data_IF_495512764845
#
_entry.id   IF_495512764845
#
_cell.length_a   1.000
_cell.length_b   1.000
_cell.length_c   1.000
_cell.angle_alpha   90.00
_cell.angle_beta   90.00
_cell.angle_gamma   90.00
#
_symmetry.space_group_name_H-M   'P 1'
#
loop_
_entity.id
_entity.type
_entity.pdbx_description
1 polymer ?
#
# COMPACT_ATOMS: atom_id res chain seq x y z
N UNK A 1 -8.15 8.14 -14.67
CA UNK A 1 -7.14 7.62 -14.33
C UNK A 1 -6.09 9.28 -13.95
N UNK A 2 -6.23 9.71 -12.99
CA UNK A 2 -5.10 11.00 -12.84
C UNK A 2 -3.22 10.57 -12.88
N UNK A 3 -2.76 10.97 -13.59
CA UNK A 3 -1.16 10.28 -13.76
C UNK A 3 -0.80 10.54 -12.20
N UNK A 4 0.30 10.13 -11.64
CA UNK A 4 0.86 10.15 -10.60
C UNK A 4 2.07 10.94 -11.23
N UNK A 5 1.91 12.59 -11.11
CA UNK A 5 3.34 13.53 -11.53
C UNK A 5 4.44 13.45 -10.80
N UNK A 6 4.54 12.72 -9.75
CA UNK A 6 5.96 12.93 -9.04
C UNK A 6 6.24 14.00 -8.38
N UNK A 7 5.37 15.13 -8.02
CA UNK A 7 5.52 15.98 -7.62
C UNK A 7 4.32 16.33 -6.85
N UNK A 8 4.75 16.73 -5.23
CA UNK A 8 3.67 17.17 -4.02
C UNK A 8 3.21 18.43 -4.06
N UNK A 9 2.09 19.24 -4.58
CA UNK A 9 1.42 20.11 -4.88
C UNK A 9 0.84 21.06 -3.61
N UNK A 10 1.31 21.41 -2.66
CA UNK A 10 0.86 22.37 -1.80
C UNK A 10 -0.12 23.61 -1.84
N UNK A 11 -1.20 22.49 -3.00
CA UNK A 11 -1.98 24.07 -3.82
C UNK A 11 -3.50 24.44 -3.23
N UNK A 12 -3.48 24.10 -1.74
CA UNK A 12 -4.89 24.01 -0.73
C UNK A 12 -5.97 23.66 -0.98
N UNK A 13 -5.87 22.76 -1.91
CA UNK A 13 -6.85 21.61 -2.49
C UNK A 13 -7.36 20.89 -1.17
N UNK A 14 -8.62 20.85 -0.65
CA UNK A 14 -9.03 19.45 -0.27
C UNK A 14 -9.22 18.63 -0.30
N UNK A 15 -8.04 16.94 0.24
CA UNK A 15 -7.63 15.99 -0.32
C UNK A 15 -8.38 14.72 0.67
N UNK A 16 -8.11 13.69 0.64
CA UNK A 16 -8.34 12.46 1.29
C UNK A 16 -7.20 12.70 2.34
N UNK A 17 -6.24 12.97 2.45
CA UNK A 17 -5.20 13.43 3.43
C UNK A 17 -5.39 14.44 4.79
N UNK A 18 -6.12 15.21 4.62
CA UNK A 18 -7.29 16.44 5.43
C UNK A 18 -7.67 15.39 6.24
N UNK A 19 -8.08 14.03 6.30
CA UNK A 19 -9.44 13.43 7.18
C UNK A 19 -8.70 12.45 8.02
N UNK A 20 -7.10 12.49 7.43
CA UNK A 20 -5.84 11.38 8.47
C UNK A 20 -5.18 12.13 9.24
N UNK A 21 -4.60 11.53 10.38
CA UNK A 21 -3.45 12.13 10.79
C UNK A 21 -2.32 11.98 10.61
N UNK A 22 -1.68 10.90 10.11
CA UNK A 22 -0.81 10.43 9.21
C UNK A 22 -0.77 10.00 7.69
N UNK A 23 0.13 10.37 6.87
CA UNK A 23 0.36 10.22 5.51
C UNK A 23 1.91 9.64 5.60
N UNK A 24 1.09 8.69 4.16
CA UNK A 24 3.10 8.58 3.73
C UNK A 24 3.13 8.22 2.39
N UNK A 25 4.15 8.32 1.76
CA UNK A 25 4.35 8.12 0.09
C UNK A 25 5.41 7.07 0.02
N UNK A 26 5.06 6.26 -0.55
CA UNK A 26 5.78 4.63 -0.69
C UNK A 26 5.65 3.96 -2.28
N UNK A 27 6.55 3.01 -2.00
CA UNK A 27 6.70 2.03 -3.12
C UNK A 27 6.49 0.72 -2.86
N UNK A 28 5.63 0.32 -3.40
CA UNK A 28 5.28 -1.53 -3.41
C UNK A 28 6.75 -2.62 -4.06
N UNK A 29 7.63 -3.00 -2.86
CA UNK A 29 8.85 -3.18 -3.76
C UNK A 29 8.85 -5.17 -3.99
N UNK A 30 8.15 -6.03 -3.16
CA UNK A 30 7.89 -7.43 -3.14
C UNK A 30 6.73 -7.36 -2.83
N UNK A 31 5.70 -8.83 -4.03
CA UNK A 31 4.99 -9.55 -3.79
C UNK A 31 5.23 -11.27 -3.53
N UNK A 32 4.15 -12.12 -2.03
CA UNK A 32 4.98 -12.82 -1.94
C UNK A 32 3.59 -13.99 -1.68
N UNK A 33 3.72 -14.69 -2.36
CA UNK A 33 2.55 -15.68 -2.09
C UNK A 33 3.34 -16.57 -0.74
N UNK A 34 2.11 -17.06 0.64
CA UNK A 34 2.50 -17.21 1.68
C UNK A 34 3.04 -18.84 1.55
N UNK A 35 4.20 -19.48 1.06
CA UNK A 35 4.22 -20.63 0.83
C UNK A 35 4.18 -21.46 2.15
N UNK A 36 3.60 -21.17 3.33
CA UNK A 36 3.61 -22.44 4.53
C UNK A 36 1.96 -22.31 4.39
N UNK A 37 0.92 -21.81 3.65
CA UNK A 37 -0.39 -22.29 3.86
C UNK A 37 -0.64 -23.73 3.13
N UNK A 38 -0.62 -24.37 4.13
CA UNK A 38 -0.62 -26.08 3.58
C UNK A 38 -2.64 -26.25 3.05
N UNK A 39 -3.38 -25.30 3.06
CA UNK A 39 -4.62 -24.73 3.29
C UNK A 39 -4.57 -24.40 1.78
N UNK A 40 -5.13 -25.00 0.45
CA UNK A 40 -5.18 -24.60 -0.57
C UNK A 40 -6.33 -23.79 -1.22
N UNK A 41 -7.36 -23.78 0.17
CA UNK A 41 -8.38 -23.08 -0.08
C UNK A 41 -8.81 -21.35 -0.11
N UNK A 42 -7.55 -21.54 0.77
CA UNK A 42 -7.40 -19.54 1.16
C UNK A 42 -6.12 -19.14 0.82
N UNK A 43 -5.22 -18.70 -0.35
CA UNK A 43 -4.25 -18.46 -0.59
C UNK A 43 -4.05 -16.98 -0.12
N UNK A 44 -3.10 -17.17 0.85
CA UNK A 44 -2.43 -15.97 1.57
C UNK A 44 -1.45 -15.33 1.08
N UNK A 45 -1.27 -13.89 1.24
CA UNK A 45 -0.24 -13.29 0.26
C UNK A 45 0.21 -12.37 1.18
N UNK A 46 1.49 -11.84 0.97
CA UNK A 46 2.57 -10.80 1.84
C UNK A 46 2.69 -9.79 1.03
N UNK A 47 2.48 -8.39 1.28
CA UNK A 47 3.02 -7.26 0.24
C UNK A 47 4.22 -6.57 1.35
N UNK A 48 4.98 -6.16 0.41
CA UNK A 48 5.75 -5.18 0.90
C UNK A 48 6.06 -4.02 0.38
N UNK A 49 5.83 -3.42 1.07
CA UNK A 49 6.09 -1.44 1.12
C UNK A 49 7.24 -0.76 1.50
N UNK A 50 7.87 0.19 0.97
CA UNK A 50 8.77 1.18 1.25
C UNK A 50 8.72 2.61 1.31
N UNK A 51 8.49 3.04 2.73
CA UNK A 51 7.76 4.56 2.81
C UNK A 51 9.23 5.38 3.27
N UNK A 52 10.21 5.62 2.34
CA UNK A 52 11.45 6.48 2.40
C UNK A 52 12.43 5.72 3.14
N UNK A 53 12.48 4.46 3.50
CA UNK A 53 13.28 3.41 4.11
C UNK A 53 12.33 3.09 5.39
N UNK A 54 11.21 3.50 5.45
CA UNK A 54 10.30 2.62 6.28
C UNK A 54 9.69 1.38 5.96
N UNK A 55 10.07 0.21 6.75
CA UNK A 55 9.29 -0.88 6.02
C UNK A 55 8.27 -1.31 6.15
N UNK A 56 7.27 -1.91 5.64
CA UNK A 56 5.85 -2.01 5.71
C UNK A 56 5.49 -3.87 5.57
N UNK A 57 4.86 -4.86 6.14
CA UNK A 57 4.77 -6.04 5.32
C UNK A 57 2.90 -6.25 6.17
N UNK A 58 2.02 -6.31 4.77
CA UNK A 58 0.96 -6.35 4.79
C UNK A 58 0.55 -8.04 4.61
N UNK A 59 0.06 -8.83 5.61
CA UNK A 59 -0.72 -10.13 5.01
C UNK A 59 -1.80 -10.45 5.22
N UNK A 60 -2.38 -10.59 4.20
CA UNK A 60 -3.80 -11.38 3.84
C UNK A 60 -4.38 -12.16 3.01
N UNK A 61 -5.41 -11.79 2.98
CA UNK A 61 -5.98 -13.02 1.66
C UNK A 61 -5.21 -12.45 0.39
N UNK A 62 -5.21 -13.30 -0.52
CA UNK A 62 -5.06 -12.95 -2.30
C UNK A 62 -5.67 -12.20 -2.95
N UNK A 63 -7.30 -11.98 -2.29
CA UNK A 63 -8.21 -11.15 -2.62
C UNK A 63 -7.76 -9.51 -2.35
N UNK A 64 -7.33 -9.29 -1.45
CA UNK A 64 -6.86 -8.25 -0.89
C UNK A 64 -5.99 -7.47 -1.61
N UNK A 65 -4.97 -8.61 -2.08
CA UNK A 65 -3.69 -8.35 -3.48
C UNK A 65 -4.27 -7.96 -4.71
N UNK A 66 -5.33 -8.33 -5.22
CA UNK A 66 -5.89 -8.24 -6.40
C UNK A 66 -5.39 -6.92 -7.73
N UNK A 67 -5.83 -6.03 -6.48
CA UNK A 67 -5.53 -4.87 -7.37
C UNK A 67 -4.19 -3.83 -6.74
N UNK A 68 -2.84 -5.10 -6.90
CA UNK A 68 -1.45 -4.33 -6.43
C UNK A 68 -0.97 -4.62 -7.24
N UNK A 69 -0.04 -4.40 -7.82
CA UNK A 69 1.14 -4.44 -8.50
C UNK A 69 2.84 -3.45 -8.38
N UNK A 70 3.48 -5.02 -8.29
CA UNK A 70 5.00 -4.45 -8.27
C UNK A 70 4.97 -3.28 -8.66
N UNK A 71 5.94 -2.62 -8.30
CA UNK A 71 6.65 -0.93 -8.10
C UNK A 71 5.58 -0.30 -8.47
N UNK A 72 4.43 -0.45 -7.81
CA UNK A 72 3.00 0.57 -7.45
C UNK A 72 3.36 1.70 -6.79
N UNK A 73 3.16 2.65 -6.97
CA UNK A 73 3.33 4.13 -5.68
C UNK A 73 2.35 4.12 -5.30
N UNK A 74 2.30 3.90 -3.98
CA UNK A 74 0.91 4.22 -3.09
C UNK A 74 1.17 4.80 -2.41
N UNK A 75 0.06 5.69 -1.48
CA UNK A 75 -0.13 6.43 0.07
C UNK A 75 -0.98 5.30 0.72
N UNK A 76 0.15 5.35 2.03
CA UNK A 76 -0.82 5.04 3.37
C UNK A 76 -0.93 5.97 4.21
N UNK A 77 -2.30 5.98 4.75
CA UNK A 77 -3.24 6.95 5.20
C UNK A 77 -3.68 6.35 6.70
N UNK A 78 -3.45 7.04 8.08
CA UNK A 78 -3.71 6.35 8.93
C UNK A 78 -4.16 7.75 9.84
N UNK A 79 -5.38 7.43 10.62
CA UNK A 79 -6.12 8.11 11.43
C UNK A 79 -6.33 6.92 12.91
N UNK A 80 -6.42 8.02 14.22
CA UNK A 80 -6.49 7.25 15.33
C UNK A 80 -7.97 7.40 15.62
N UNK A 81 -8.55 6.29 15.99
CA UNK A 81 -9.66 5.53 16.50
C UNK A 81 -10.29 6.44 18.20
#
# INVERSE_FOLDING_TARGET
WTPDTGYYTQAGRKTLADKYDYVMHGKLYKISEDGGSKDKTAPKVEIYASFGGLLMLLKGDASSAANLELDQRLFLLIRKV
#
